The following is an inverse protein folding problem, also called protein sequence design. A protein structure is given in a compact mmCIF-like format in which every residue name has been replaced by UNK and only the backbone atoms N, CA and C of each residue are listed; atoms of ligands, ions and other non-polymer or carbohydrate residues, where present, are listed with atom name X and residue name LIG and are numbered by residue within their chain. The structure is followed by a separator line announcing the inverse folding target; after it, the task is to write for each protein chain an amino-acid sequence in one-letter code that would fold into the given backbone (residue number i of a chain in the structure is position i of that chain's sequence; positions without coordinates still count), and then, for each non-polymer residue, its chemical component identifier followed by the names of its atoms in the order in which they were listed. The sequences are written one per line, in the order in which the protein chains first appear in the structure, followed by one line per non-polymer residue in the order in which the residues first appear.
data_IF_406211865377
#
_entry.id   IF_406211865377
#
_cell.length_a   1.000
_cell.length_b   1.000
_cell.length_c   1.000
_cell.angle_alpha   90.00
_cell.angle_beta   90.00
_cell.angle_gamma   90.00
#
_symmetry.space_group_name_H-M   'P 1'
#
loop_
_entity.id
_entity.type
_entity.pdbx_description
1 polymer ?
#
# COMPACT_ATOMS: atom_id res chain seq x y z
N UNK A 1 -13.26 29.96 -4.32
CA UNK A 1 -12.25 29.25 -5.04
C UNK A 1 -12.39 27.49 -4.58
N UNK A 2 -12.54 26.65 -5.32
CA UNK A 2 -12.70 25.33 -5.46
C UNK A 2 -11.13 25.42 -5.81
N UNK A 3 -10.29 24.74 -5.10
CA UNK A 3 -8.62 24.49 -6.13
C UNK A 3 -9.09 23.09 -6.22
N UNK A 4 -9.03 23.33 -7.71
CA UNK A 4 -9.58 21.92 -8.64
C UNK A 4 -7.85 21.09 -8.30
N UNK A 5 -7.70 20.41 -7.17
CA UNK A 5 -6.80 19.54 -7.21
C UNK A 5 -6.36 18.88 -8.74
N UNK A 6 -5.46 19.30 -9.59
CA UNK A 6 -5.09 18.94 -10.98
C UNK A 6 -3.72 18.05 -10.66
N UNK A 7 -4.15 16.76 -10.68
CA UNK A 7 -2.87 15.63 -10.33
C UNK A 7 -1.96 15.65 -9.39
N UNK A 8 -3.19 14.60 -8.17
CA UNK A 8 -2.49 14.40 -6.83
C UNK A 8 -1.46 13.71 -7.48
N UNK A 9 -0.02 13.65 -7.53
CA UNK A 9 0.49 12.67 -8.12
C UNK A 9 1.09 11.95 -6.66
N UNK A 10 0.11 10.71 -6.97
CA UNK A 10 0.24 9.95 -5.30
C UNK A 10 1.56 8.81 -5.72
N UNK A 11 3.08 9.35 -4.83
CA UNK A 11 3.62 8.71 -4.65
C UNK A 11 5.12 9.69 -4.40
N UNK A 12 5.91 9.56 -4.27
CA UNK A 12 7.48 9.79 -3.47
C UNK A 12 8.15 10.69 -4.45
N UNK A 13 8.15 11.97 -3.99
CA UNK A 13 9.79 12.67 -4.92
C UNK A 13 10.82 12.13 -4.59
N UNK A 14 11.61 11.90 -5.50
CA UNK A 14 13.38 11.89 -4.87
C UNK A 14 14.17 12.65 -5.84
N UNK A 15 15.50 12.67 -5.58
CA UNK A 15 16.36 13.08 -6.25
C UNK A 15 17.30 12.12 -6.86
N UNK A 16 17.56 12.29 -8.40
CA UNK A 16 18.21 11.07 -8.92
C UNK A 16 19.80 11.32 -8.54
N UNK A 17 20.04 10.26 -7.71
CA UNK A 17 22.05 10.41 -7.07
C UNK A 17 22.93 10.33 -8.33
N UNK A 18 22.64 10.18 -9.41
CA UNK A 18 23.69 10.09 -11.01
C UNK A 18 23.46 11.38 -11.85
N UNK A 19 22.24 11.77 -12.10
CA UNK A 19 21.91 13.44 -12.79
C UNK A 19 21.50 14.48 -12.05
N UNK A 20 21.36 14.28 -11.03
CA UNK A 20 21.05 15.04 -9.59
C UNK A 20 19.27 15.59 -9.84
N UNK A 21 19.02 15.15 -11.31
CA UNK A 21 17.28 15.67 -11.09
C UNK A 21 16.28 14.97 -10.29
N UNK A 22 15.24 15.74 -9.93
CA UNK A 22 13.95 15.33 -9.25
C UNK A 22 12.83 14.38 -9.71
N UNK A 23 12.31 13.67 -9.54
CA UNK A 23 11.33 12.45 -10.26
C UNK A 23 10.33 11.81 -9.12
N UNK A 24 9.35 11.53 -9.38
CA UNK A 24 8.18 11.35 -9.22
C UNK A 24 7.97 9.70 -9.26
N UNK A 25 7.90 8.71 -7.87
CA UNK A 25 7.49 7.47 -8.36
C UNK A 25 6.64 7.32 -7.41
N UNK A 26 5.83 6.45 -8.30
CA UNK A 26 4.42 5.95 -8.04
C UNK A 26 4.24 4.30 -7.97
N UNK A 27 3.36 3.64 -7.50
CA UNK A 27 3.19 2.26 -8.42
C UNK A 27 3.21 1.97 -9.47
N UNK A 28 2.89 2.82 -9.89
CA UNK A 28 2.96 2.54 -11.93
C UNK A 28 4.41 2.63 -12.53
N UNK A 29 5.16 3.13 -12.32
CA UNK A 29 6.65 3.30 -12.37
C UNK A 29 8.19 3.32 -11.71
N UNK A 30 7.81 2.65 -10.63
CA UNK A 30 8.00 1.82 -9.50
C UNK A 30 9.71 1.22 -10.25
N UNK A 31 9.22 0.68 -11.36
CA UNK A 31 10.58 -0.07 -12.19
C UNK A 31 11.37 0.71 -12.25
N UNK A 32 10.73 1.74 -12.85
CA UNK A 32 11.59 2.80 -13.65
C UNK A 32 12.96 3.69 -12.53
N UNK A 33 12.82 3.06 -11.30
CA UNK A 33 13.64 3.24 -9.74
C UNK A 33 14.24 2.36 -9.22
N UNK A 34 15.31 2.72 -9.01
CA UNK A 34 16.50 2.09 -8.10
C UNK A 34 16.91 2.55 -6.92
N UNK A 35 16.56 2.04 -5.86
CA UNK A 35 17.55 2.43 -4.59
C UNK A 35 18.82 1.56 -4.30
N UNK A 36 19.67 2.43 -4.40
CA UNK A 36 20.81 1.77 -4.29
C UNK A 36 22.09 2.47 -2.93
N UNK A 37 23.07 1.50 -2.19
CA UNK A 37 23.74 2.41 -1.52
C UNK A 37 23.14 3.80 -0.82
N UNK A 38 21.86 3.52 0.04
CA UNK A 38 21.08 4.58 0.54
C UNK A 38 20.54 5.72 -0.52
N UNK A 39 20.76 5.26 -1.80
CA UNK A 39 20.46 6.74 -3.10
C UNK A 39 19.20 6.15 -4.23
N UNK A 40 18.38 7.05 -4.57
CA UNK A 40 17.87 6.69 -5.23
C UNK A 40 17.90 7.21 -6.27
N UNK A 41 18.16 6.39 -7.93
CA UNK A 41 18.24 6.51 -8.97
C UNK A 41 17.48 6.56 -9.79
N UNK A 42 16.96 7.07 -11.34
CA UNK A 42 16.84 6.88 -12.30
C UNK A 42 17.13 5.34 -12.47
N UNK A 43 16.53 4.06 -13.22
CA UNK A 43 16.44 2.82 -13.25
C UNK A 43 17.94 2.86 -14.55
N UNK A 44 17.39 3.79 -15.72
CA UNK A 44 18.00 4.19 -16.58
C UNK A 44 19.89 4.72 -16.09
N UNK A 45 20.09 5.92 -15.87
CA UNK A 45 20.89 6.72 -15.08
C UNK A 45 21.63 5.51 -14.32
N UNK A 46 21.63 4.59 -13.13
CA UNK A 46 22.04 3.50 -12.81
C UNK A 46 22.84 2.35 -13.14
N UNK A 47 22.16 1.77 -14.12
CA UNK A 47 22.65 0.94 -15.26
C UNK A 47 23.50 1.60 -16.03
N UNK A 48 23.66 2.83 -16.80
CA UNK A 48 24.82 3.83 -17.21
C UNK A 48 25.96 3.78 -16.82
N UNK A 49 25.43 4.03 -15.12
CA UNK A 49 26.78 4.56 -14.87
C UNK A 49 27.44 2.92 -14.57
N UNK A 50 26.74 1.89 -13.58
CA UNK A 50 26.84 0.59 -13.73
C UNK A 50 28.30 0.50 -14.48
N UNK A 51 27.23 -0.01 -15.85
CA UNK A 51 28.03 -0.03 -17.38
C UNK A 51 29.59 1.03 -17.90
N UNK A 52 29.37 2.04 -17.27
CA UNK A 52 30.68 2.92 -17.02
C UNK A 52 31.58 2.43 -16.34
N UNK A 53 31.26 2.36 -15.07
CA UNK A 53 32.36 2.11 -14.01
C UNK A 53 32.55 0.40 -14.35
N UNK A 54 32.55 -0.76 -14.83
CA UNK A 54 32.78 -1.68 -14.99
C UNK A 54 33.84 -2.00 -15.70
N UNK A 55 33.58 -0.72 -16.35
CA UNK A 55 34.60 -0.53 -17.63
C UNK A 55 36.32 0.24 -17.32
N UNK A 56 36.24 0.47 -16.06
CA UNK A 56 37.00 1.22 -15.48
C UNK A 56 38.53 0.83 -15.65
N UNK A 57 39.68 1.28 -15.82
CA UNK A 57 41.44 0.54 -15.24
C UNK A 57 41.68 0.15 -14.00
N UNK A 58 40.37 0.79 -13.12
CA UNK A 58 40.79 0.72 -11.35
C UNK A 58 39.88 -0.53 -11.38
N UNK A 59 40.99 -1.52 -11.05
CA UNK A 59 40.21 -3.25 -11.09
C UNK A 59 39.38 -2.99 -9.71
N UNK A 60 39.75 -2.63 -8.35
CA UNK A 60 38.51 -2.56 -7.45
C UNK A 60 36.89 -1.58 -7.44
N UNK A 61 36.98 -0.99 -8.26
CA UNK A 61 36.06 -0.01 -8.82
C UNK A 61 35.39 -0.92 -9.84
N UNK A 62 36.05 -1.58 -11.08
CA UNK A 62 35.87 -2.18 -12.26
C UNK A 62 34.59 -3.13 -11.22
N UNK A 63 35.56 -4.38 -10.47
CA UNK A 63 34.71 -5.39 -9.86
C UNK A 63 34.17 -5.35 -9.24
N UNK A 64 33.28 -4.18 -8.33
CA UNK A 64 32.33 -3.81 -7.57
C UNK A 64 31.11 -3.54 -8.83
N UNK A 65 31.26 -2.82 -9.94
CA UNK A 65 30.46 -2.19 -10.83
C UNK A 65 29.90 -3.34 -11.57
N UNK A 66 30.74 -4.42 -11.73
CA UNK A 66 30.40 -5.37 -12.57
C UNK A 66 29.93 -6.61 -11.77
N UNK A 67 30.09 -6.90 -10.48
CA UNK A 67 29.02 -7.65 -9.30
C UNK A 67 27.87 -7.38 -9.17
N UNK A 68 27.39 -5.77 -8.71
CA UNK A 68 26.41 -4.89 -9.13
C UNK A 68 25.41 -5.20 -10.56
N UNK A 69 26.32 -5.36 -11.07
CA UNK A 69 25.40 -5.50 -12.11
C UNK A 69 25.10 -7.21 -12.19
N UNK A 70 25.72 -7.81 -11.92
CA UNK A 70 25.36 -9.02 -12.14
C UNK A 70 24.61 -9.73 -11.27
N UNK A 71 24.10 -8.46 -10.17
CA UNK A 71 23.19 -8.72 -9.13
C UNK A 71 22.03 -7.67 -9.25
N UNK A 72 21.92 -7.46 -10.68
CA UNK A 72 20.87 -6.18 -11.07
C UNK A 72 18.92 -6.47 -10.63
N UNK A 73 18.70 -7.87 -10.79
CA UNK A 73 17.30 -8.40 -10.82
C UNK A 73 17.25 -8.78 -8.81
N UNK A 74 17.90 -8.76 -8.43
CA UNK A 74 17.86 -8.87 -6.73
C UNK A 74 17.96 -7.75 -6.14
N UNK A 75 18.75 -6.62 -6.76
CA UNK A 75 19.09 -4.71 -6.78
C UNK A 75 17.63 -4.56 -6.75
N UNK A 76 16.80 -4.81 -8.31
CA UNK A 76 15.77 -4.37 -8.78
C UNK A 76 14.34 -4.33 -7.69
N UNK A 77 14.41 -5.81 -6.80
CA UNK A 77 14.12 -6.71 -6.32
C UNK A 77 13.71 -6.07 -5.16
N UNK A 78 14.90 -5.53 -4.29
CA UNK A 78 15.08 -5.20 -3.14
C UNK A 78 14.51 -3.39 -3.40
N UNK A 79 14.83 -2.64 -4.39
CA UNK A 79 14.41 -1.70 -4.65
C UNK A 79 13.16 -1.57 -4.79
N UNK A 80 11.53 -2.28 -5.63
CA UNK A 80 10.50 -2.12 -5.74
C UNK A 80 10.24 -2.60 -3.57
N UNK A 81 10.75 -3.28 -3.36
CA UNK A 81 10.25 -3.62 -1.74
C UNK A 81 10.43 -2.38 -0.92
N UNK A 82 11.21 -1.64 -1.09
CA UNK A 82 12.04 -0.39 -0.27
C UNK A 82 11.59 0.93 -0.92
N UNK A 83 11.07 0.99 -2.22
CA UNK A 83 10.02 1.70 -2.60
C UNK A 83 8.70 2.10 -2.54
N UNK A 84 7.87 0.60 -2.54
CA UNK A 84 6.32 0.50 -2.77
C UNK A 84 6.39 0.82 -1.23
N UNK A 85 7.17 0.11 -0.28
CA UNK A 85 7.33 0.78 1.40
C UNK A 85 6.53 2.09 1.68
N UNK A 86 7.77 2.72 0.84
CA UNK A 86 7.85 4.12 1.16
C UNK A 86 6.45 4.92 0.42
N UNK A 87 5.89 4.46 -0.38
CA UNK A 87 4.35 4.79 -1.58
C UNK A 87 3.97 4.76 -0.63
N UNK A 88 3.43 3.78 -0.21
CA UNK A 88 2.26 3.12 0.55
C UNK A 88 1.99 4.27 2.14
N UNK A 89 3.44 3.96 2.83
CA UNK A 89 3.81 5.54 3.90
C UNK A 89 2.80 6.68 3.29
N UNK A 90 3.72 7.15 2.13
CA UNK A 90 2.85 8.37 1.74
C UNK A 90 1.85 8.10 1.23
N UNK A 91 1.17 7.41 0.91
CA UNK A 91 -0.65 7.18 0.66
C UNK A 91 -1.28 7.18 1.88
N UNK A 92 -0.47 6.88 3.24
CA UNK A 92 -1.76 6.70 4.33
C UNK A 92 -1.72 7.97 4.95
N UNK A 93 -0.73 8.95 4.61
CA UNK A 93 0.09 10.34 4.86
C UNK A 93 -1.29 11.35 3.96
N UNK A 94 -1.40 11.33 2.67
CA UNK A 94 -2.02 11.93 2.04
C UNK A 94 -3.37 11.71 2.03
N UNK A 95 -3.87 10.77 2.84
CA UNK A 95 -5.16 9.59 2.51
C UNK A 95 -5.58 10.68 3.95
N UNK A 96 -4.62 10.93 5.23
CA UNK A 96 -4.94 11.12 6.33
C UNK A 96 -5.72 12.60 6.25
N UNK A 97 -4.40 13.47 5.32
CA UNK A 97 -4.54 15.09 5.08
C UNK A 97 -6.07 14.91 4.27
N UNK A 98 -5.80 14.25 3.49
CA UNK A 98 -7.59 14.79 2.77
C UNK A 98 -8.69 14.13 3.43
N UNK A 99 -8.93 13.08 4.70
CA UNK A 99 -9.76 12.43 4.81
C UNK A 99 -10.46 13.40 6.35
N UNK A 100 -9.16 14.16 6.92
CA UNK A 100 -9.14 14.91 7.95
C UNK A 100 -9.05 16.38 7.48
N UNK A 101 -9.09 17.12 6.75
CA UNK A 101 -8.99 18.43 6.32
C UNK A 101 -7.91 18.66 7.30
N UNK A 102 -6.60 18.24 6.90
CA UNK A 102 -5.25 18.76 7.67
C UNK A 102 -4.04 19.10 6.53
N UNK A 103 -3.51 20.12 6.64
CA UNK A 103 -2.36 20.48 5.61
C UNK A 103 -1.31 19.65 5.72
N UNK A 104 -1.11 19.06 6.71
CA UNK A 104 0.11 18.76 7.65
C UNK A 104 -0.48 17.87 9.04
N UNK A 105 0.43 16.35 8.99
CA UNK A 105 -0.34 15.49 9.70
C UNK A 105 0.56 15.84 10.74
N UNK A 106 -0.15 15.22 11.70
CA UNK A 106 0.33 16.35 13.45
C UNK A 106 1.73 15.07 13.58
N UNK A 107 3.20 15.72 14.07
CA UNK A 107 3.68 14.66 14.57
C UNK A 107 3.24 13.66 15.61
N UNK A 108 2.69 14.00 16.70
CA UNK A 108 1.86 12.87 17.45
C UNK A 108 1.55 11.50 16.49
N UNK A 109 0.86 11.97 15.23
CA UNK A 109 0.04 10.75 14.68
C UNK A 109 0.78 10.29 14.05
N UNK A 110 2.24 11.04 13.44
CA UNK A 110 3.26 10.32 12.76
C UNK A 110 4.30 9.16 14.15
N UNK A 111 4.34 9.63 15.18
CA UNK A 111 4.66 8.59 16.34
C UNK A 111 4.26 7.67 16.19
N UNK A 112 2.86 7.67 16.61
CA UNK A 112 2.28 6.77 15.95
C UNK A 112 1.74 5.48 15.16
N UNK A 113 1.87 6.65 14.27
CA UNK A 113 1.72 5.28 12.64
C UNK A 113 3.29 4.67 12.85
N UNK A 114 4.36 5.40 13.12
CA UNK A 114 5.87 4.47 13.50
C UNK A 114 5.82 3.27 14.04
N UNK A 115 5.22 3.48 15.57
CA UNK A 115 5.04 2.68 16.53
C UNK A 115 3.59 1.29 16.29
N UNK A 116 3.08 1.73 15.17
CA UNK A 116 1.86 1.13 14.91
C UNK A 116 2.04 -0.25 13.60
N UNK A 117 3.00 0.59 12.77
CA UNK A 117 3.87 -0.34 11.54
C UNK A 117 4.96 -1.13 12.31
N UNK A 118 5.63 -0.75 13.40
CA UNK A 118 6.94 -1.57 14.25
C UNK A 118 6.41 -2.69 14.86
N UNK A 119 5.03 -2.56 15.58
CA UNK A 119 4.12 -3.64 16.59
C UNK A 119 4.69 -3.00 18.40
N UNK A 120 5.43 -1.78 18.10
CA UNK A 120 5.72 -1.25 19.46
C UNK A 120 4.72 -0.22 20.29
N UNK A 121 3.45 -0.11 19.13
CA UNK A 121 2.82 0.75 19.90
C UNK A 121 1.89 0.06 21.25
N UNK A 122 1.94 0.17 22.55
CA UNK A 122 1.29 -0.70 23.65
C UNK A 122 0.17 -1.50 23.61
N UNK A 123 0.40 -2.67 23.66
CA UNK A 123 -0.50 -3.63 23.53
C UNK A 123 -0.69 -4.38 22.90
N UNK A 124 0.17 -3.99 21.97
CA UNK A 124 0.71 -4.92 20.22
C UNK A 124 1.63 -6.05 20.58
N UNK A 125 1.61 -6.77 19.98
CA UNK A 125 2.74 -8.30 19.64
C UNK A 125 3.33 -8.00 18.14
N UNK A 126 2.52 -7.65 17.29
CA UNK A 126 2.37 -7.68 15.43
C UNK A 126 2.46 -6.18 15.05
N UNK A 127 3.20 -6.21 14.04
CA UNK A 127 2.94 -4.52 13.29
C UNK A 127 1.52 -4.52 12.51
N UNK A 128 1.03 -3.86 12.42
CA UNK A 128 0.20 -3.59 10.90
C UNK A 128 1.00 -2.89 10.26
N UNK A 129 0.82 -3.71 9.12
CA UNK A 129 1.81 -3.26 7.55
C UNK A 129 0.87 -1.68 6.94
N UNK A 130 1.75 -0.65 6.60
CA UNK A 130 0.72 0.86 6.04
C UNK A 130 0.00 0.16 5.15
N UNK A 131 -0.11 -0.88 4.27
CA UNK A 131 -1.45 -1.06 3.27
C UNK A 131 -2.50 -1.77 4.13
N UNK A 132 -2.08 -2.47 5.17
CA UNK A 132 -3.64 -2.97 5.29
C UNK A 132 -4.13 -2.16 6.76
N UNK A 133 -2.93 -0.85 7.12
CA UNK A 133 -3.89 0.01 7.87
C UNK A 133 -4.83 0.61 6.68
N UNK A 134 -3.89 1.18 5.39
CA UNK A 134 -4.79 2.39 4.52
C UNK A 134 -6.39 1.59 3.87
N UNK A 135 -5.76 0.28 3.87
CA UNK A 135 -7.60 -0.49 3.44
C UNK A 135 -8.57 -0.58 4.53
N UNK A 136 -7.92 -0.95 5.61
CA UNK A 136 -8.84 -0.85 6.65
C UNK A 136 -9.50 0.15 7.11
N UNK A 137 -8.72 1.81 6.85
CA UNK A 137 -9.13 2.93 6.89
C UNK A 137 -10.25 3.59 6.22
N UNK A 138 -9.52 2.90 4.73
CA UNK A 138 -10.38 3.11 3.55
C UNK A 138 -12.04 2.71 3.72
N UNK A 139 -12.19 1.36 4.03
CA UNK A 139 -12.89 0.99 4.15
C UNK A 139 -14.14 1.12 5.50
N UNK A 140 -13.09 1.96 6.30
CA UNK A 140 -14.23 2.03 7.57
C UNK A 140 -14.31 3.96 7.55
N UNK A 141 -14.03 4.66 6.80
CA UNK A 141 -13.92 6.08 7.03
C UNK A 141 -15.32 6.70 6.73
N UNK A 142 -16.40 6.02 6.15
CA UNK A 142 -17.62 6.43 6.83
C UNK A 142 -18.21 6.29 8.00
N UNK A 143 -17.97 4.92 8.28
CA UNK A 143 -18.06 4.46 9.57
C UNK A 143 -17.56 5.60 10.72
N UNK A 144 -16.50 5.66 10.51
CA UNK A 144 -15.37 6.55 11.64
C UNK A 144 -16.02 8.69 11.64
N UNK A 145 -16.27 8.73 10.60
CA UNK A 145 -17.40 9.80 10.30
C UNK A 145 -18.59 10.29 11.03
N UNK A 146 -19.26 8.70 11.15
CA UNK A 146 -20.65 8.80 11.87
C UNK A 146 -20.26 8.58 12.99
N UNK A 147 -19.32 8.10 13.72
CA UNK A 147 -18.90 7.97 14.93
C UNK A 147 -18.30 9.47 15.59
N UNK A 148 -17.90 9.86 14.37
CA UNK A 148 -17.30 11.74 14.88
C UNK A 148 -18.69 12.35 15.32
N UNK A 149 -19.47 12.37 14.00
CA UNK A 149 -20.78 13.38 13.80
C UNK A 149 -21.48 13.13 14.96
N UNK A 150 -21.86 11.47 15.73
CA UNK A 150 -22.58 11.53 16.78
C UNK A 150 -21.84 11.57 18.05
N UNK A 151 -20.57 12.08 17.97
CA UNK A 151 -19.73 12.80 19.22
C UNK A 151 -19.81 13.98 19.15
N UNK A 152 -19.96 14.58 18.54
CA UNK A 152 -20.57 16.49 18.07
C UNK A 152 -22.09 16.65 18.51
N UNK A 153 -22.75 15.42 18.25
CA UNK A 153 -24.19 16.01 18.66
C UNK A 153 -24.27 15.71 20.61
N UNK A 154 -23.18 15.37 21.04
CA UNK A 154 -23.16 15.17 22.14
C UNK A 154 -22.57 16.36 22.99
N UNK A 155 -21.92 17.01 22.17
CA UNK A 155 -20.84 17.82 22.56
C UNK A 155 -19.49 17.69 22.79
N UNK A 156 -18.86 16.34 22.45
CA UNK A 156 -17.97 15.94 22.92
C UNK A 156 -17.31 16.22 20.98
N UNK A 157 -16.89 17.47 20.86
CA UNK A 157 -15.80 18.21 19.84
C UNK A 157 -14.66 17.82 19.72
N UNK A 158 -13.96 16.95 19.08
CA UNK A 158 -12.30 16.58 18.77
C UNK A 158 -11.57 17.71 18.09
N UNK A 159 -10.49 18.04 18.03
CA UNK A 159 -10.00 18.82 17.36
C UNK A 159 -9.22 17.44 16.55
N UNK A 160 -8.66 18.21 15.03
CA UNK A 160 -8.49 16.83 14.32
C UNK A 160 -6.93 16.66 14.22
N UNK A 161 -6.15 16.37 15.22
CA UNK A 161 -5.26 15.44 15.98
C UNK A 161 -5.81 14.20 16.80
N UNK A 162 -7.05 15.27 17.84
CA UNK A 162 -7.43 13.98 18.94
C UNK A 162 -8.87 12.62 17.91
N UNK A 163 -9.22 12.99 16.72
CA UNK A 163 -9.97 12.57 16.14
C UNK A 163 -9.35 11.45 14.76
N UNK A 164 -7.90 11.36 14.59
CA UNK A 164 -7.23 10.75 13.92
C UNK A 164 -6.53 9.88 14.80
N UNK A 165 -5.84 10.25 16.11
CA UNK A 165 -6.07 9.30 17.25
C UNK A 165 -6.99 8.63 17.64
N UNK A 166 -8.14 8.90 17.75
CA UNK A 166 -8.99 8.05 17.96
C UNK A 166 -9.68 7.23 17.23
N UNK A 167 -9.44 7.64 16.16
CA UNK A 167 -10.01 6.56 14.60
C UNK A 167 -8.64 5.44 14.38
N UNK A 168 -7.52 5.91 14.92
CA UNK A 168 -6.31 5.01 14.97
C UNK A 168 -6.82 3.91 16.09
N UNK A 169 -7.09 3.97 16.91
CA UNK A 169 -7.55 3.02 17.95
C UNK A 169 -8.69 2.34 17.89
N UNK A 170 -9.34 2.63 16.89
CA UNK A 170 -10.89 1.73 16.46
C UNK A 170 -10.24 0.72 15.60
N UNK A 171 -9.42 1.96 14.76
CA UNK A 171 -8.33 0.40 13.57
C UNK A 171 -8.20 -0.43 14.09
N UNK A 172 -6.97 -0.15 15.02
CA UNK A 172 -6.46 -1.17 15.96
C UNK A 172 -7.08 -2.46 16.35
N UNK A 173 -8.12 -1.92 17.22
CA UNK A 173 -9.20 -3.07 17.21
C UNK A 173 -9.27 -3.53 16.69
N UNK A 174 -9.90 -3.16 15.80
CA UNK A 174 -10.49 -4.17 14.59
C UNK A 174 -9.20 -5.28 13.71
N UNK A 175 -7.98 -4.66 13.97
CA UNK A 175 -6.57 -5.67 13.27
C UNK A 175 -7.31 -7.03 13.17
N UNK A 176 -7.41 -7.90 14.24
CA UNK A 176 -7.64 -9.50 14.08
C UNK A 176 -9.03 -9.56 13.34
N UNK A 177 -10.08 -8.78 13.38
CA UNK A 177 -10.84 -9.55 12.34
C UNK A 177 -10.79 -8.98 10.91
N UNK A 178 -10.45 -7.78 10.60
CA UNK A 178 -9.81 -7.54 9.21
C UNK A 178 -8.53 -8.97 8.83
N UNK A 179 -8.04 -9.06 9.68
CA UNK A 179 -6.63 -10.40 9.22
C UNK A 179 -7.77 -11.61 9.33
N UNK A 180 -8.69 -12.11 9.86
CA UNK A 180 -9.67 -13.02 10.00
C UNK A 180 -10.89 -12.72 8.27
N UNK A 181 -10.84 -11.64 7.72
CA UNK A 181 -11.27 -11.18 6.58
C UNK A 181 -10.23 -11.39 5.41
N UNK A 182 -9.01 -10.77 5.46
CA UNK A 182 -8.28 -11.29 4.16
C UNK A 182 -8.27 -12.48 4.14
N UNK A 183 -8.13 -13.29 5.18
CA UNK A 183 -8.39 -14.75 5.12
C UNK A 183 -9.39 -15.63 4.44
N UNK A 184 -10.63 -15.45 4.40
CA UNK A 184 -11.59 -15.10 4.28
C UNK A 184 -11.45 -15.16 2.49
N UNK A 185 -11.23 -13.95 2.17
CA UNK A 185 -11.21 -13.62 0.55
C UNK A 185 -9.87 -14.26 0.17
N UNK A 186 -9.09 -14.85 1.10
CA UNK A 186 -8.33 -15.46 0.16
C UNK A 186 -8.72 -17.00 -0.29
N UNK A 187 -9.12 -17.70 0.54
CA UNK A 187 -9.84 -18.70 0.20
C UNK A 187 -11.32 -18.98 -0.99
N UNK A 188 -11.75 -18.02 -0.91
CA UNK A 188 -13.08 -17.42 -1.71
C UNK A 188 -12.34 -17.43 -3.15
N UNK A 189 -10.88 -16.64 -3.50
CA UNK A 189 -10.39 -16.29 -4.78
C UNK A 189 -9.64 -17.54 -5.19
N UNK A 190 -9.10 -18.21 -4.03
CA UNK A 190 -8.81 -19.58 -4.64
C UNK A 190 -9.52 -20.82 -4.53
N UNK A 191 -10.92 -20.93 -4.26
CA UNK A 191 -12.21 -21.50 -4.87
C UNK A 191 -12.34 -21.45 -5.93
N UNK A 192 -12.56 -19.68 -6.35
CA UNK A 192 -13.25 -19.28 -7.83
C UNK A 192 -11.97 -19.66 -9.06
N UNK A 193 -10.34 -19.63 -8.48
CA UNK A 193 -9.61 -20.27 -9.38
C UNK A 193 -9.45 -21.58 -9.89
N UNK A 194 -9.55 -22.70 -8.63
CA UNK A 194 -9.85 -23.69 -8.90
C UNK A 194 -11.17 -24.05 -9.58
N UNK A 195 -12.90 -23.17 -9.55
CA UNK A 195 -13.59 -23.26 -10.86
C UNK A 195 -13.47 -23.31 -11.76
N UNK A 196 -12.54 -22.58 -12.24
CA UNK A 196 -11.97 -21.95 -13.50
C UNK A 196 -11.64 -23.12 -14.10
N UNK A 197 -10.48 -23.55 -13.57
CA UNK A 197 -9.68 -24.37 -13.73
C UNK A 197 -10.54 -25.94 -13.85
N UNK A 198 -11.40 -25.96 -13.03
CA UNK A 198 -12.05 -27.26 -13.33
C UNK A 198 -13.63 -27.54 -14.37
N UNK A 199 -13.93 -26.23 -14.58
CA UNK A 199 -14.83 -25.51 -15.79
C UNK A 199 -13.79 -25.95 -17.57
N UNK A 200 -13.00 -25.40 -17.17
CA UNK A 200 -12.28 -25.46 -18.53
C UNK A 200 -11.65 -27.25 -18.83
N UNK A 201 -11.05 -27.97 -17.83
CA UNK A 201 -11.07 -29.47 -17.92
C UNK A 201 -12.54 -29.91 -18.42
N UNK A 202 -13.60 -29.89 -17.79
CA UNK A 202 -15.03 -29.89 -18.56
C UNK A 202 -15.36 -29.32 -19.97
N UNK A 203 -14.64 -28.25 -20.24
CA UNK A 203 -15.10 -28.28 -21.46
C UNK A 203 -14.02 -29.20 -22.17
N UNK A 204 -12.99 -29.41 -22.14
CA UNK A 204 -12.33 -30.37 -23.04
C UNK A 204 -12.54 -31.91 -23.32
N UNK A 205 -13.55 -32.53 -22.39
CA UNK A 205 -14.03 -33.22 -22.26
C UNK A 205 -15.38 -33.23 -22.96
N UNK A 206 -15.50 -33.48 -24.04
CA UNK A 206 -16.84 -32.79 -24.93
C UNK A 206 -17.89 -33.36 -24.61
N UNK A 207 -19.15 -32.73 -24.08
CA UNK A 207 -20.72 -33.27 -24.81
C UNK A 207 -21.48 -32.38 -24.53
N UNK A 208 -22.70 -32.15 -25.26
CA UNK A 208 -23.51 -31.16 -24.80
C UNK A 208 -24.63 -30.73 -23.78
N UNK A 209 -25.21 -29.62 -23.53
CA UNK A 209 -26.57 -29.25 -23.16
C UNK A 209 -26.82 -29.47 -21.55
N UNK A 210 -27.29 -28.17 -20.37
CA UNK A 210 -28.80 -27.02 -21.29
C UNK A 210 -28.43 -26.28 -19.81
N UNK A 211 -29.53 -25.08 -20.54
CA UNK A 211 -29.90 -23.94 -19.27
C UNK A 211 -29.16 -23.17 -18.92
N UNK A 212 -29.44 -21.81 -18.79
CA UNK A 212 -28.97 -20.83 -17.37
C UNK A 212 -29.97 -21.39 -16.37
N UNK A 213 -29.41 -21.43 -15.42
CA UNK A 213 -30.22 -20.78 -14.14
C UNK A 213 -29.45 -19.78 -13.88
N UNK A 214 -30.51 -18.88 -13.23
CA UNK A 214 -29.85 -17.64 -12.82
C UNK A 214 -29.72 -17.29 -11.56
N UNK A 215 -28.37 -17.39 -11.70
CA UNK A 215 -27.85 -16.65 -9.98
C UNK A 215 -27.80 -15.19 -10.01
N UNK A 216 -28.62 -14.63 -9.16
CA UNK A 216 -28.68 -13.28 -8.41
C UNK A 216 -27.49 -12.64 -8.16
N UNK A 217 -26.75 -11.98 -8.53
CA UNK A 217 -25.65 -11.56 -7.93
C UNK A 217 -25.58 -10.48 -6.59
N UNK A 218 -26.31 -10.78 -6.75
CA UNK A 218 -26.78 -9.44 -5.24
C UNK A 218 -26.59 -9.43 -4.01
N UNK A 219 -26.08 -10.70 -3.11
CA UNK A 219 -25.76 -11.29 -1.75
C UNK A 219 -24.41 -11.26 -1.72
N UNK A 220 -23.43 -10.06 -2.08
CA UNK A 220 -22.36 -9.43 -1.00
C UNK A 220 -22.66 -8.65 0.22
N UNK A 221 -23.71 -8.12 0.17
CA UNK A 221 -24.20 -7.10 1.27
C UNK A 221 -24.23 -8.06 2.84
N UNK A 222 -24.83 -9.27 3.03
CA UNK A 222 -24.96 -9.82 4.20
C UNK A 222 -24.07 -9.87 4.44
N UNK A 223 -22.85 -10.65 3.93
CA UNK A 223 -21.41 -10.67 4.53
C UNK A 223 -20.49 -9.98 4.88
N UNK A 224 -20.93 -8.12 4.62
CA UNK A 224 -20.37 -7.73 5.41
C UNK A 224 -21.07 -7.01 6.76
N UNK A 225 -22.23 -7.23 7.05
CA UNK A 225 -22.98 -6.91 8.13
C UNK A 225 -22.36 -7.71 9.23
N UNK A 226 -22.45 -9.48 8.89
CA UNK A 226 -21.73 -10.12 10.22
C UNK A 226 -20.44 -10.11 10.45
N UNK A 227 -19.63 -9.46 9.99
CA UNK A 227 -18.15 -9.21 10.38
C UNK A 227 -18.16 -7.92 11.18
N UNK A 228 -19.00 -6.90 11.34
CA UNK A 228 -18.93 -5.46 12.03
C UNK A 228 -20.12 -5.01 13.04
N UNK A 229 -21.39 -5.73 13.29
CA UNK A 229 -22.00 -5.85 14.02
C UNK A 229 -21.16 -5.99 15.40
#
# INVERSE_FOLDING_TARGET
MRYIKDNQHVGIRRKCGCCEEYFYISHNDIDDAIYYDKKTYHSSCFINMCNKRSQMKREDVSQKWTWVLDHLDQIRKESYKHLSLAITKENVFEFIKDSYDVTIVPTTVWQKLSDIYNGTFKGMSVGIPPEHLLDMWKRKIDMLNGIADRNKTKGLVMSSDKRINYDLSILINKYDSYLRWLEKQRIIEAEKEIEKSENIVGKSIGYTSNKPEKNDPDDISALVDDIFG
#
